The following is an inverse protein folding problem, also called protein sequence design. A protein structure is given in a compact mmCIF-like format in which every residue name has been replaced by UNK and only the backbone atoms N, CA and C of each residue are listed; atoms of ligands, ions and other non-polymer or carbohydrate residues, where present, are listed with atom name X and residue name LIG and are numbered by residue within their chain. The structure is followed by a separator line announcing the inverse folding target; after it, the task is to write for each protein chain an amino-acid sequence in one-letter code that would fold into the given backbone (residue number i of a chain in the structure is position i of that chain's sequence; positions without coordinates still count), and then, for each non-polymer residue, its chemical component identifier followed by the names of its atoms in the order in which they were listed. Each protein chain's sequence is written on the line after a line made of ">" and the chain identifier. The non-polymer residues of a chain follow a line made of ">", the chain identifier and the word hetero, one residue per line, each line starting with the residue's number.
data_IF_333049571780
#
_entry.id   IF_333049571780
#
_cell.length_a   1.000
_cell.length_b   1.000
_cell.length_c   1.000
_cell.angle_alpha   90.00
_cell.angle_beta   90.00
_cell.angle_gamma   90.00
#
_symmetry.space_group_name_H-M   'P 1'
#
loop_
_entity.id
_entity.type
_entity.pdbx_description
1 polymer ?
#
# COMPACT_ATOMS: atom_id res chain seq x y z
N UNK A 1 -6.70 5.84 -14.79
CA UNK A 1 -5.85 4.51 -14.38
C UNK A 1 -6.47 4.39 -12.81
N UNK A 2 -6.37 2.34 -12.56
CA UNK A 2 -5.41 2.87 -11.68
C UNK A 2 -4.71 3.30 -10.52
N UNK A 3 -3.19 3.85 -11.61
CA UNK A 3 -2.17 4.02 -11.26
C UNK A 3 -2.07 5.88 -11.24
N UNK A 4 -2.80 6.16 -11.88
CA UNK A 4 -3.49 7.79 -12.07
C UNK A 4 -4.14 8.06 -10.37
N UNK A 5 -5.23 6.88 -10.24
CA UNK A 5 -6.06 7.57 -9.20
C UNK A 5 -5.21 7.31 -7.74
N UNK A 6 -4.15 5.88 -7.41
CA UNK A 6 -3.11 5.79 -6.75
C UNK A 6 -2.39 6.82 -6.26
N UNK A 7 -1.90 7.67 -7.27
CA UNK A 7 -1.36 8.92 -7.43
C UNK A 7 -1.79 9.69 -6.53
N UNK A 8 -2.46 10.21 -6.94
CA UNK A 8 -4.01 11.08 -6.45
C UNK A 8 -4.10 10.74 -4.92
N UNK A 9 -4.49 9.73 -4.76
CA UNK A 9 -4.89 9.71 -3.46
C UNK A 9 -3.92 9.78 -2.74
N UNK A 10 -2.79 9.27 -2.83
CA UNK A 10 -1.98 9.30 -1.96
C UNK A 10 -1.10 10.75 -1.67
N UNK A 11 -1.28 11.69 -2.97
CA UNK A 11 -0.99 13.15 -2.44
C UNK A 11 -1.82 13.88 -1.73
N UNK A 12 -3.65 13.52 -1.56
CA UNK A 12 -4.46 13.91 -1.10
C UNK A 12 -4.40 13.32 0.49
N UNK A 13 -4.06 12.05 0.51
CA UNK A 13 -4.20 11.74 1.79
C UNK A 13 -2.93 11.88 2.54
N UNK A 14 -1.44 12.06 2.33
CA UNK A 14 -0.41 12.45 3.08
C UNK A 14 0.46 13.33 2.34
N UNK A 15 0.22 14.19 0.90
CA UNK A 15 0.80 14.89 0.19
C UNK A 15 1.95 14.88 0.22
N UNK A 16 1.83 13.43 0.16
CA UNK A 16 3.50 12.84 -0.89
C UNK A 16 3.44 12.85 -1.99
N UNK A 17 4.26 13.25 -3.17
CA UNK A 17 4.14 13.12 -4.71
C UNK A 17 5.23 11.62 -4.91
N UNK A 18 4.52 10.61 -5.56
CA UNK A 18 5.28 9.64 -6.08
C UNK A 18 6.29 10.28 -7.07
N UNK A 19 7.34 9.31 -6.88
CA UNK A 19 8.17 8.99 -8.23
C UNK A 19 8.14 8.22 -9.64
N UNK A 20 7.42 6.99 -9.17
CA UNK A 20 6.71 6.03 -10.07
C UNK A 20 5.43 5.34 -8.98
N UNK A 21 4.45 4.78 -10.07
CA UNK A 21 3.63 4.19 -9.50
C UNK A 21 3.83 2.53 -10.40
N UNK A 22 3.14 1.66 -9.89
CA UNK A 22 2.91 0.61 -10.95
C UNK A 22 1.83 -0.60 -10.19
N UNK A 23 0.95 -0.63 -10.78
CA UNK A 23 -0.12 -1.51 -10.96
C UNK A 23 0.45 -2.97 -10.56
N UNK A 24 0.05 -3.17 -9.40
CA UNK A 24 0.66 -4.82 -8.69
C UNK A 24 -0.25 -5.90 -9.20
N UNK A 25 -2.07 -5.45 -9.44
CA UNK A 25 -3.04 -6.63 -9.69
C UNK A 25 -4.55 -5.69 -9.03
N UNK A 26 -5.21 -6.57 -9.43
CA UNK A 26 -6.41 -6.29 -9.05
C UNK A 26 -7.51 -7.43 -8.31
N UNK A 27 -8.02 -7.42 -7.96
CA UNK A 27 -8.74 -8.22 -6.48
C UNK A 27 -10.13 -7.73 -6.39
N UNK A 28 -11.37 -9.20 -6.23
CA UNK A 28 -12.57 -8.43 -5.53
C UNK A 28 -12.40 -9.49 -4.54
N UNK A 29 -12.80 -8.77 -3.20
CA UNK A 29 -12.55 -9.30 -2.21
C UNK A 29 -13.42 -10.39 -2.14
N UNK A 30 -14.87 -10.54 -2.62
CA UNK A 30 -15.54 -11.64 -2.36
C UNK A 30 -16.23 -12.36 -3.89
N UNK A 31 -15.78 -13.22 -4.17
CA UNK A 31 -16.28 -13.67 -5.84
C UNK A 31 -17.89 -14.08 -5.74
N UNK A 32 -17.95 -13.93 -6.85
CA UNK A 32 -19.37 -14.09 -7.10
C UNK A 32 -20.58 -13.32 -6.35
N UNK A 33 -20.28 -12.52 -5.63
CA UNK A 33 -20.82 -11.47 -4.92
C UNK A 33 -20.68 -9.82 -6.01
N UNK A 34 -21.79 -8.79 -6.18
CA UNK A 34 -21.27 -7.84 -6.41
C UNK A 34 -20.63 -7.11 -5.51
N UNK A 35 -19.12 -7.03 -5.58
CA UNK A 35 -17.96 -6.71 -5.36
C UNK A 35 -17.47 -5.59 -5.72
N UNK A 36 -16.81 -4.53 -5.45
CA UNK A 36 -15.91 -3.46 -6.07
C UNK A 36 -14.67 -4.68 -6.38
N UNK A 37 -14.21 -4.50 -7.42
CA UNK A 37 -12.88 -4.53 -7.95
C UNK A 37 -11.87 -3.40 -7.12
N UNK A 38 -10.73 -4.36 -6.27
CA UNK A 38 -9.77 -3.32 -5.80
C UNK A 38 -8.92 -3.38 -6.78
N UNK A 39 -7.70 -2.20 -6.80
CA UNK A 39 -6.59 -1.86 -7.63
C UNK A 39 -5.35 -1.93 -6.44
N UNK A 40 -4.35 -3.08 -6.63
CA UNK A 40 -3.04 -2.49 -6.03
C UNK A 40 -2.23 -2.00 -7.02
N UNK A 41 -2.04 -0.74 -6.39
CA UNK A 41 -0.89 -0.06 -6.61
C UNK A 41 0.47 0.22 -5.64
N UNK A 42 1.35 -0.23 -6.50
CA UNK A 42 2.83 0.17 -5.48
C UNK A 42 3.61 1.67 -6.20
N UNK A 43 3.66 2.32 -5.05
CA UNK A 43 4.26 3.78 -5.32
C UNK A 43 5.65 3.76 -4.53
N UNK A 44 6.80 4.30 -5.59
CA UNK A 44 7.62 4.74 -5.15
C UNK A 44 7.81 6.19 -4.56
N UNK A 45 8.06 6.60 -3.43
CA UNK A 45 7.98 7.65 -2.75
C UNK A 45 10.01 8.52 -2.49
N UNK A 46 9.47 9.60 -2.77
CA UNK A 46 11.29 10.04 -2.47
C UNK A 46 11.29 9.90 -0.65
N UNK A 47 12.91 10.25 -0.25
CA UNK A 47 12.74 10.13 1.20
C UNK A 47 11.87 10.79 1.84
N UNK A 48 11.16 10.52 2.78
CA UNK A 48 10.60 11.67 3.89
C UNK A 48 10.92 11.38 5.33
N UNK A 49 10.66 13.14 5.90
CA UNK A 49 10.98 13.17 7.22
C UNK A 49 9.73 12.06 7.91
N UNK A 50 10.03 11.39 8.65
CA UNK A 50 8.91 10.89 9.53
C UNK A 50 7.99 11.58 10.32
N UNK A 51 8.55 12.62 10.78
CA UNK A 51 7.82 13.68 11.93
C UNK A 51 6.50 14.31 10.57
N UNK A 52 6.71 14.71 9.20
CA UNK A 52 6.04 15.23 8.39
C UNK A 52 5.05 14.54 8.60
N UNK A 53 5.00 12.99 8.33
CA UNK A 53 3.90 12.34 8.44
C UNK A 53 3.01 12.16 9.54
N UNK A 54 4.03 12.14 11.11
CA UNK A 54 3.28 12.00 12.27
C UNK A 54 2.36 13.29 12.40
N UNK A 55 2.83 14.32 11.79
CA UNK A 55 2.02 15.96 11.76
C UNK A 55 0.57 15.87 11.54
N UNK A 56 0.50 14.82 10.18
CA UNK A 56 -0.26 14.82 9.12
C UNK A 56 -1.61 13.69 9.31
N UNK A 57 -1.26 13.18 10.51
CA UNK A 57 -1.24 11.92 11.53
C UNK A 57 -2.57 12.66 12.52
N UNK A 58 -1.87 13.63 13.29
CA UNK A 58 -2.02 14.61 14.40
C UNK A 58 -3.50 15.36 13.93
N UNK A 59 -3.31 15.60 12.62
CA UNK A 59 -4.17 16.32 12.45
C UNK A 59 -5.68 15.58 11.75
N UNK A 60 -5.47 14.31 12.00
CA UNK A 60 -6.45 13.39 12.01
C UNK A 60 -6.99 13.27 9.88
N UNK A 61 -5.72 14.02 8.87
CA UNK A 61 -5.80 13.90 7.59
C UNK A 61 -5.60 12.63 7.06
N UNK A 62 -4.19 11.85 7.50
CA UNK A 62 -4.06 10.45 7.41
C UNK A 62 -4.29 8.90 8.54
N UNK A 63 -4.18 7.87 7.88
CA UNK A 63 -4.26 6.88 8.35
C UNK A 63 -2.68 6.08 7.57
N UNK A 64 -2.03 6.62 7.89
CA UNK A 64 -0.07 5.84 7.41
C UNK A 64 0.67 6.08 8.56
N UNK A 65 1.71 5.02 8.09
CA UNK A 65 2.68 4.62 9.11
C UNK A 65 3.58 4.76 8.04
N UNK A 66 5.00 4.49 8.66
CA UNK A 66 6.17 4.25 8.49
C UNK A 66 6.63 3.01 8.81
N UNK A 67 6.92 1.82 8.11
CA UNK A 67 7.15 0.44 8.72
C UNK A 67 8.19 -0.18 8.37
N UNK A 68 8.93 -1.09 8.75
CA UNK A 68 10.58 -1.40 7.54
C UNK A 68 8.93 -2.92 7.09
N UNK A 69 9.72 -3.42 6.68
CA UNK A 69 9.02 -5.18 5.95
C UNK A 69 8.86 -5.50 7.26
N UNK A 70 9.78 -5.83 8.16
CA UNK A 70 9.80 -6.64 9.30
C UNK A 70 8.78 -6.98 10.14
N UNK A 71 8.27 -4.94 10.17
CA UNK A 71 7.52 -4.62 11.14
C UNK A 71 5.89 -4.97 10.67
N UNK A 72 5.94 -4.20 9.38
CA UNK A 72 4.64 -4.90 8.63
C UNK A 72 4.47 -6.57 8.42
N UNK A 73 5.35 -7.18 8.52
CA UNK A 73 5.14 -8.53 8.71
C UNK A 73 4.56 -9.21 10.09
N UNK A 74 5.30 -8.33 10.79
CA UNK A 74 5.02 -8.54 12.32
C UNK A 74 3.36 -8.18 12.48
N UNK A 75 3.24 -7.20 12.12
CA UNK A 75 2.00 -6.36 12.54
C UNK A 75 1.04 -7.12 11.17
N UNK A 76 1.07 -8.21 10.69
CA UNK A 76 -0.41 -8.52 9.91
C UNK A 76 -0.07 -10.27 10.85
N UNK A 77 1.08 -10.69 11.11
CA UNK A 77 0.57 -11.87 11.93
C UNK A 77 0.38 -11.76 13.23
N UNK A 78 0.39 -10.78 13.31
CA UNK A 78 -0.25 -10.32 15.52
C UNK A 78 -1.55 -10.03 14.94
N UNK A 79 -2.28 -9.84 13.85
CA UNK A 79 -3.95 -9.35 13.76
C UNK A 79 -3.43 -7.47 14.16
N UNK A 80 -2.59 -7.08 14.37
CA UNK A 80 -2.63 -5.89 14.20
C UNK A 80 -3.29 -4.94 12.95
N UNK A 81 -2.82 -6.04 11.82
CA UNK A 81 -3.38 -5.50 10.54
C UNK A 81 -4.62 -6.77 10.52
N UNK A 82 -5.97 -5.85 10.44
CA UNK A 82 -6.82 -6.77 10.34
C UNK A 82 -7.63 -6.47 9.28
N UNK A 83 -7.92 -5.30 8.52
CA UNK A 83 -8.76 -4.94 7.64
C UNK A 83 -8.12 -5.99 6.16
N UNK A 84 -9.11 -6.15 5.42
CA UNK A 84 -8.83 -7.41 4.21
C UNK A 84 -8.04 -7.17 3.33
N UNK A 85 -8.60 -6.08 2.37
CA UNK A 85 -8.36 -5.19 1.57
C UNK A 85 -6.61 -4.75 1.66
N UNK A 86 -6.04 -4.27 2.56
CA UNK A 86 -4.92 -3.96 3.45
C UNK A 86 -4.01 -5.06 3.19
N UNK A 87 -4.49 -6.64 3.54
CA UNK A 87 -3.74 -7.85 3.33
C UNK A 87 -3.72 -8.29 2.27
N UNK A 88 -4.92 -7.93 1.42
CA UNK A 88 -4.87 -8.24 -0.24
C UNK A 88 -3.54 -7.36 -1.01
N UNK A 89 -3.40 -5.92 -0.51
CA UNK A 89 -2.17 -5.25 -1.11
C UNK A 89 -0.74 -5.70 -0.88
N UNK A 90 -0.62 -6.19 0.75
CA UNK A 90 0.36 -6.55 1.20
C UNK A 90 0.62 -7.89 0.42
N UNK A 91 -0.21 -8.43 0.67
CA UNK A 91 -0.09 -9.78 -0.21
C UNK A 91 0.86 -9.27 -1.73
N UNK A 92 -0.27 -9.08 -2.83
CA UNK A 92 0.57 -8.52 -3.64
C UNK A 92 1.35 -7.92 -3.83
N UNK A 93 1.76 -6.90 -2.74
CA UNK A 93 3.36 -6.77 -2.40
C UNK A 93 4.35 -7.61 -2.54
N UNK A 94 3.92 -8.50 -1.82
CA UNK A 94 5.14 -9.47 -1.53
C UNK A 94 5.33 -10.83 -2.57
N UNK A 95 4.37 -10.89 -3.23
CA UNK A 95 4.26 -11.58 -4.47
C UNK A 95 5.06 -10.96 -5.61
N UNK A 96 5.43 -9.98 -5.88
CA UNK A 96 5.52 -8.83 -6.08
C UNK A 96 7.46 -8.87 -6.30
N UNK A 97 7.39 -8.83 -5.02
CA UNK A 97 8.97 -9.02 -4.58
C UNK A 97 9.56 -9.95 -4.70
N UNK A 98 8.67 -11.30 -4.63
CA UNK A 98 9.32 -12.79 -4.75
C UNK A 98 9.77 -12.64 -6.02
N UNK A 99 8.79 -12.56 -6.85
CA UNK A 99 8.82 -12.57 -8.06
C UNK A 99 10.13 -11.65 -8.81
N UNK A 100 10.44 -10.19 -8.36
CA UNK A 100 11.39 -9.63 -8.72
C UNK A 100 12.94 -10.18 -7.98
N UNK A 101 12.78 -10.99 -7.34
CA UNK A 101 14.32 -11.84 -6.84
C UNK A 101 14.29 -13.48 -7.20
N UNK A 102 13.22 -13.34 -7.77
CA UNK A 102 13.09 -15.14 -8.35
C UNK A 102 13.24 -15.14 -10.06
N UNK A 103 12.99 -13.80 -10.63
CA UNK A 103 13.54 -13.52 -11.91
C UNK A 103 15.23 -13.62 -12.25
N UNK A 104 15.82 -13.37 -11.02
CA UNK A 104 17.63 -13.54 -11.07
C UNK A 104 18.23 -14.93 -10.96
N UNK A 105 17.13 -15.77 -10.93
CA UNK A 105 17.71 -16.79 -10.27
C UNK A 105 17.97 -17.59 -12.44
#
# INVERSE_FOLDING_TARGET
>A
TPEQTGKRELIEETGIASLRTKLLGSQTPISGFVGDTFHSVLAEIPEIDPDDLELQAEEGIVDAKLVTRSQVAAMAASQEIEDGVTLMCLARYWAYKESEHGSGE
#
